data_IF_442990020007
#
_entry.id   IF_442990020007
#
_cell.length_a   1.000
_cell.length_b   1.000
_cell.length_c   1.000
_cell.angle_alpha   90.00
_cell.angle_beta   90.00
_cell.angle_gamma   90.00
#
_symmetry.space_group_name_H-M   'P 1'
#
loop_
_entity.id
_entity.type
_entity.pdbx_description
1 polymer ?
#
# COMPACT_ATOMS: atom_id res chain seq x y z
N UNK A 1 -1.76 -7.94 -16.10
CA UNK A 1 -0.63 -7.23 -15.57
C UNK A 1 0.82 -8.44 -15.41
N UNK A 2 1.70 -7.70 -15.05
CA UNK A 2 3.40 -8.26 -14.51
C UNK A 2 3.05 -7.85 -13.01
N UNK A 3 3.49 -8.93 -12.32
CA UNK A 3 3.38 -9.07 -10.70
C UNK A 3 4.76 -10.05 -11.06
N UNK A 4 5.47 -9.89 -9.68
CA UNK A 4 6.26 -10.79 -8.93
C UNK A 4 5.87 -11.81 -8.44
N UNK A 5 6.43 -13.14 -8.63
CA UNK A 5 6.02 -14.38 -8.09
C UNK A 5 5.93 -14.58 -6.35
N UNK A 6 5.16 -15.47 -5.97
CA UNK A 6 5.45 -15.72 -5.09
C UNK A 6 5.88 -16.23 -4.19
N UNK A 7 6.80 -15.52 -2.81
CA UNK A 7 7.90 -15.93 -2.80
C UNK A 7 9.07 -14.99 -3.55
N UNK A 8 8.93 -14.37 -4.10
CA UNK A 8 10.07 -13.72 -5.25
C UNK A 8 11.25 -12.45 -4.20
N UNK A 9 12.27 -12.53 -3.95
CA UNK A 9 12.88 -11.31 -3.88
C UNK A 9 12.66 -10.22 -4.28
N UNK A 10 12.54 -9.07 -3.93
CA UNK A 10 12.39 -8.10 -5.04
C UNK A 10 13.56 -7.08 -5.63
N UNK A 11 14.54 -7.48 -4.98
CA UNK A 11 16.06 -7.64 -5.34
C UNK A 11 16.59 -8.29 -6.35
N UNK A 12 15.99 -9.67 -6.69
CA UNK A 12 16.38 -10.64 -7.81
C UNK A 12 15.04 -10.93 -8.20
N UNK A 13 14.53 -10.34 -9.30
CA UNK A 13 13.23 -10.62 -9.78
C UNK A 13 13.62 -11.43 -11.11
N UNK A 14 14.53 -11.35 -11.75
CA UNK A 14 14.60 -12.21 -12.96
C UNK A 14 14.29 -13.76 -13.37
N UNK A 15 13.55 -13.73 -14.21
CA UNK A 15 12.04 -15.02 -13.75
C UNK A 15 11.34 -15.13 -12.65
N UNK A 16 11.11 -14.43 -11.80
CA UNK A 16 10.47 -13.95 -11.34
C UNK A 16 9.10 -13.19 -11.39
N UNK A 17 8.41 -13.23 -12.39
CA UNK A 17 7.71 -12.38 -13.13
C UNK A 17 6.49 -13.06 -13.53
N UNK A 18 5.53 -13.09 -13.24
CA UNK A 18 4.13 -13.46 -13.72
C UNK A 18 3.44 -13.02 -14.55
N UNK A 19 2.82 -13.10 -15.76
CA UNK A 19 1.77 -12.21 -16.11
C UNK A 19 0.42 -12.89 -15.70
N UNK A 20 -0.47 -11.85 -15.62
CA UNK A 20 -1.89 -12.46 -14.76
C UNK A 20 -2.54 -11.44 -15.89
N UNK A 21 -3.46 -11.84 -16.45
CA UNK A 21 -4.74 -10.96 -17.45
C UNK A 21 -5.26 -10.56 -16.56
N UNK A 22 -6.15 -9.14 -17.41
CA UNK A 22 -6.63 -8.17 -15.86
C UNK A 22 -8.24 -8.90 -15.60
N UNK A 23 -8.55 -9.38 -16.99
CA UNK A 23 -9.90 -10.13 -17.26
C UNK A 23 -9.98 -11.40 -16.04
N UNK A 24 -8.84 -12.12 -15.70
CA UNK A 24 -8.69 -13.03 -15.06
C UNK A 24 -9.76 -13.68 -13.93
N UNK A 25 -10.70 -14.65 -13.45
CA UNK A 25 -11.48 -14.54 -12.30
C UNK A 25 -10.36 -14.76 -11.36
N UNK A 26 -9.64 -15.51 -11.59
CA UNK A 26 -8.55 -15.61 -10.04
C UNK A 26 -7.25 -15.47 -10.49
N UNK A 27 -6.51 -14.96 -10.16
CA UNK A 27 -4.67 -15.38 -10.47
C UNK A 27 -4.56 -17.18 -10.29
N UNK A 28 -3.00 -16.53 -11.31
CA UNK A 28 -2.60 -18.16 -10.95
C UNK A 28 -1.64 -18.11 -9.67
N UNK A 29 -1.66 -19.70 -9.53
CA UNK A 29 -1.16 -19.80 -7.70
C UNK A 29 0.31 -19.55 -7.78
N UNK A 30 0.64 -19.27 -9.12
CA UNK A 30 2.38 -18.73 -9.23
C UNK A 30 2.39 -17.00 -8.69
N UNK A 31 1.41 -16.39 -8.97
CA UNK A 31 2.06 -15.14 -8.91
C UNK A 31 1.85 -14.55 -7.22
N UNK A 32 1.90 -13.85 -6.63
CA UNK A 32 2.12 -12.91 -5.57
C UNK A 32 0.80 -13.27 -5.12
N UNK A 33 0.77 -13.46 -3.15
CA UNK A 33 -0.29 -13.82 -2.62
C UNK A 33 -1.49 -12.11 -2.78
N UNK A 34 -0.99 -11.03 -2.95
CA UNK A 34 -1.70 -9.88 -3.12
C UNK A 34 -1.81 -9.95 -4.37
N UNK A 35 -2.13 -11.12 -4.96
CA UNK A 35 -2.35 -10.69 -6.94
C UNK A 35 -4.05 -9.75 -7.06
N UNK A 36 -4.86 -10.87 -6.33
CA UNK A 36 -6.18 -10.45 -6.23
C UNK A 36 -6.39 -9.06 -5.91
N UNK A 37 -5.35 -8.58 -5.07
CA UNK A 37 -5.44 -7.09 -4.37
C UNK A 37 -5.28 -5.55 -5.70
N UNK A 38 -4.10 -6.46 -6.65
CA UNK A 38 -3.09 -5.84 -7.46
C UNK A 38 -4.70 -5.90 -8.73
N UNK A 39 -5.18 -7.11 -8.84
CA UNK A 39 -6.24 -7.26 -9.84
C UNK A 39 -7.10 -5.86 -9.87
N UNK A 40 -7.63 -5.87 -8.36
CA UNK A 40 -9.25 -4.87 -8.37
C UNK A 40 -8.75 -3.84 -8.25
N UNK A 41 -7.49 -3.14 -8.02
CA UNK A 41 -6.72 -2.07 -8.19
C UNK A 41 -6.74 -1.43 -9.37
N UNK A 42 -6.01 -2.25 -10.52
CA UNK A 42 -6.21 -2.13 -11.99
C UNK A 42 -7.23 -1.67 -12.13
N UNK A 43 -8.46 -2.50 -12.25
CA UNK A 43 -9.56 -2.64 -13.08
C UNK A 43 -10.57 -1.42 -12.57
N UNK A 44 -9.89 -0.90 -11.29
CA UNK A 44 -11.40 0.24 -10.43
C UNK A 44 -10.42 1.64 -10.65
N UNK A 45 -9.30 1.50 -11.25
CA UNK A 45 -8.45 2.95 -11.29
C UNK A 45 -7.67 3.12 -11.99
N UNK A 46 -6.99 4.19 -12.46
CA UNK A 46 -6.22 4.78 -13.62
C UNK A 46 -4.56 3.99 -13.58
N UNK A 47 -4.42 3.36 -11.98
CA UNK A 47 -3.08 3.07 -12.14
C UNK A 47 -2.29 2.11 -13.33
N UNK A 48 -1.11 2.56 -13.31
CA UNK A 48 0.09 1.59 -14.47
C UNK A 48 0.99 0.80 -13.75
N UNK A 49 1.27 1.61 -12.45
CA UNK A 49 2.08 0.59 -11.66
C UNK A 49 1.25 0.55 -10.09
N UNK A 50 1.93 -0.20 -9.37
CA UNK A 50 0.83 -0.56 -8.09
C UNK A 50 2.53 -0.93 -6.86
N UNK A 51 2.86 -1.09 -6.17
CA UNK A 51 3.77 -0.77 -5.12
C UNK A 51 3.30 -1.28 -3.50
N UNK A 52 3.96 -2.33 -2.79
CA UNK A 52 3.24 -2.81 -1.93
C UNK A 52 4.27 -3.10 -0.79
N UNK A 53 3.95 -2.61 0.39
CA UNK A 53 5.60 -2.62 0.95
C UNK A 53 5.03 -2.95 2.54
N UNK A 54 5.55 -3.93 3.51
CA UNK A 54 5.54 -3.58 4.70
C UNK A 54 6.68 -2.74 5.48
N UNK A 55 5.99 -1.48 5.54
CA UNK A 55 7.12 -0.50 5.93
C UNK A 55 6.64 -0.23 7.53
N UNK A 56 7.92 -0.70 8.33
CA UNK A 56 7.54 -0.84 9.80
C UNK A 56 7.32 0.12 10.37
N UNK A 57 7.17 1.90 10.11
CA UNK A 57 6.28 2.61 10.95
C UNK A 57 5.38 2.92 10.41
N UNK A 58 5.12 2.26 9.03
CA UNK A 58 3.58 2.44 8.57
C UNK A 58 2.67 1.12 9.19
N UNK A 59 3.28 0.26 9.49
CA UNK A 59 2.77 -0.63 9.94
C UNK A 59 2.45 -0.56 11.44
N UNK A 60 3.57 -0.22 12.38
CA UNK A 60 3.38 0.36 13.72
C UNK A 60 2.57 1.55 13.71
N UNK A 61 2.54 2.14 13.04
CA UNK A 61 1.52 3.53 13.55
C UNK A 61 0.32 3.05 13.25
N UNK A 62 -0.11 2.39 12.06
CA UNK A 62 -1.22 1.96 11.79
C UNK A 62 -2.08 0.53 12.68
N UNK A 63 -1.16 0.31 13.68
CA UNK A 63 -1.57 -0.52 15.03
C UNK A 63 -1.96 0.29 15.97
N UNK A 64 -1.26 1.99 15.96
CA UNK A 64 -1.81 2.53 17.51
C UNK A 64 -2.59 3.85 17.09
N UNK A 65 -2.90 3.74 15.64
CA UNK A 65 -4.24 4.83 15.24
C UNK A 65 -5.67 3.94 15.02
N UNK A 66 -6.68 4.34 16.17
CA UNK A 66 -7.68 3.97 15.45
C UNK A 66 -8.30 4.18 14.35
N UNK A 67 -8.30 5.72 14.02
CA UNK A 67 -8.76 6.42 12.80
C UNK A 67 -8.98 5.71 11.69
N UNK A 68 -9.71 5.28 10.84
CA UNK A 68 -9.76 5.23 9.75
C UNK A 68 -8.97 5.98 8.21
N UNK A 69 -8.12 7.10 9.09
CA UNK A 69 -7.61 7.99 7.95
C UNK A 69 -6.66 8.67 9.20
N UNK A 70 -5.09 9.06 8.80
CA UNK A 70 -4.42 9.84 8.71
C UNK A 70 -3.81 10.63 8.42
N UNK A 71 -3.49 12.03 8.96
CA UNK A 71 -3.10 13.19 8.21
C UNK A 71 -1.20 13.22 8.30
N UNK A 72 -0.58 13.25 7.38
CA UNK A 72 0.92 13.76 7.41
C UNK A 72 0.93 14.83 8.19
N UNK A 73 1.91 15.14 9.39
CA UNK A 73 2.70 16.26 9.69
C UNK A 73 3.74 17.12 8.84
N UNK A 74 4.11 16.63 8.23
CA UNK A 74 5.49 16.99 7.04
C UNK A 74 4.83 17.56 5.95
N UNK A 75 5.61 18.52 5.80
CA UNK A 75 5.01 18.79 4.08
C UNK A 75 4.85 18.04 2.88
N UNK A 76 5.92 17.03 2.91
CA UNK A 76 5.88 16.46 1.46
C UNK A 76 5.02 15.10 1.68
N UNK A 77 4.80 14.92 2.64
CA UNK A 77 3.33 13.88 2.96
C UNK A 77 2.00 14.34 2.75
N UNK A 78 2.17 15.91 2.81
CA UNK A 78 0.44 16.81 3.14
C UNK A 78 0.46 17.05 1.47
N UNK A 79 1.73 17.30 1.29
CA UNK A 79 1.92 17.73 -0.22
C UNK A 79 1.39 16.53 -1.62
N UNK A 80 1.54 15.65 -1.44
CA UNK A 80 1.33 14.23 -2.34
C UNK A 80 0.31 13.71 -2.15
N UNK A 81 0.45 13.59 -0.76
CA UNK A 81 -0.68 12.16 0.25
C UNK A 81 -1.77 12.81 0.27
N UNK A 82 -1.87 14.22 0.91
CA UNK A 82 -3.16 14.59 2.00
C UNK A 82 -3.52 13.66 2.93
N UNK A 83 -4.56 12.97 2.60
CA UNK A 83 -5.19 11.64 3.65
C UNK A 83 -4.78 10.49 3.47
N UNK A 84 -3.90 9.94 4.39
CA UNK A 84 -3.93 8.33 3.83
C UNK A 84 -4.95 7.69 4.74
N UNK A 85 -5.61 6.91 3.80
CA UNK A 85 -6.73 5.41 4.12
C UNK A 85 -5.95 4.53 5.21
N UNK A 86 -6.64 4.12 6.13
CA UNK A 86 -6.36 3.14 6.80
C UNK A 86 -7.88 2.22 7.09
N UNK A 87 -7.26 0.95 6.18
CA UNK A 87 -8.55 0.08 5.95
C UNK A 87 -8.18 -1.26 6.59
N UNK A 88 -9.14 -2.38 7.06
CA UNK A 88 -8.80 -3.42 8.06
C UNK A 88 -9.85 -4.89 7.26
N UNK A 89 -9.41 -5.40 6.85
CA UNK A 89 -9.64 -6.81 6.43
C UNK A 89 -8.61 -7.88 6.32
N UNK A 90 -9.67 -9.56 6.10
CA UNK A 90 -8.80 -10.37 5.79
C UNK A 90 -7.30 -10.13 4.84
N UNK A 91 -6.28 -10.43 4.77
CA UNK A 91 -5.18 -10.60 4.47
C UNK A 91 -5.54 -11.64 2.54
N UNK A 92 -5.51 -11.19 1.61
CA UNK A 92 -6.09 -10.90 0.55
C UNK A 92 -7.38 -11.61 -0.13
N UNK A 93 -8.12 -11.49 0.60
CA UNK A 93 -9.56 -11.64 0.60
C UNK A 93 -10.13 -10.26 -0.65
N UNK A 94 -11.38 -10.77 -1.22
CA UNK A 94 -12.09 -10.01 -2.06
C UNK A 94 -12.61 -8.55 -1.53
N UNK A 95 -12.89 -8.75 -0.02
CA UNK A 95 -13.49 -7.87 0.87
C UNK A 95 -12.53 -6.91 0.71
N UNK A 96 -11.80 -7.17 1.72
CA UNK A 96 -10.29 -6.13 1.30
C UNK A 96 -9.83 -5.62 -0.20
N UNK A 97 -10.21 -6.43 -1.24
CA UNK A 97 -9.10 -5.56 -2.60
C UNK A 97 -10.64 -4.39 -3.13
N UNK A 98 -11.53 -4.68 -3.00
CA UNK A 98 -12.88 -4.06 -3.01
C UNK A 98 -12.59 -2.74 -2.26
N UNK A 99 -12.28 -2.88 -0.72
CA UNK A 99 -12.11 -1.88 0.18
C UNK A 99 -11.15 -1.03 -0.75
N UNK A 100 -9.63 -1.68 -0.75
CA UNK A 100 -8.09 -0.76 -1.10
C UNK A 100 -8.63 0.01 -2.53
N UNK A 101 -9.23 -0.78 -3.21
CA UNK A 101 -9.57 0.05 -4.76
C UNK A 101 -10.53 0.82 -4.59
N UNK A 102 -11.30 0.90 -3.92
CA UNK A 102 -12.23 1.91 -3.56
C UNK A 102 -11.80 3.20 -2.88
N UNK A 103 -11.11 3.09 -1.75
CA UNK A 103 -10.30 3.86 -1.61
C UNK A 103 -9.17 4.63 -2.21
N UNK A 104 -8.25 3.98 -2.94
CA UNK A 104 -7.22 3.96 -3.95
C UNK A 104 -7.74 5.05 -5.53
N UNK A 105 -9.36 4.75 -5.17
CA UNK A 105 -9.61 5.42 -6.56
C UNK A 105 -9.34 7.08 -6.58
N UNK A 106 -9.15 7.85 -5.42
CA UNK A 106 -9.31 9.18 -4.37
C UNK A 106 -7.83 9.51 -3.84
N UNK A 107 -7.11 8.36 -3.47
CA UNK A 107 -5.91 8.33 -2.59
C UNK A 107 -4.53 8.00 -3.64
N UNK A 108 -3.39 8.49 -3.67
CA UNK A 108 -2.45 7.24 -4.36
C UNK A 108 -1.79 6.67 -3.10
N UNK A 109 -2.05 6.71 -2.09
CA UNK A 109 -1.37 5.75 -1.21
C UNK A 109 -2.48 5.30 0.09
N UNK A 110 -2.65 3.73 0.16
CA UNK A 110 -3.59 3.58 1.03
C UNK A 110 -2.94 2.11 2.10
N UNK A 111 -3.20 2.32 3.73
CA UNK A 111 -2.31 1.32 4.20
C UNK A 111 -3.66 0.11 4.79
N UNK A 112 -3.20 -1.03 4.61
CA UNK A 112 -4.02 -1.96 5.33
C UNK A 112 -3.58 -1.96 6.79
N UNK A 113 -4.02 -2.35 7.83
CA UNK A 113 -3.83 -2.01 9.45
C UNK A 113 -3.31 -3.10 9.64
N UNK A 114 -2.14 -2.97 10.32
CA UNK A 114 -1.05 -3.94 11.06
C UNK A 114 -0.46 -5.01 9.41
N UNK A 115 -0.54 -5.07 8.33
CA UNK A 115 -0.01 -5.36 7.66
C UNK A 115 1.23 -4.59 6.15
N UNK A 116 0.63 -3.45 5.89
CA UNK A 116 1.40 -2.74 4.90
C UNK A 116 0.79 -1.80 4.33
N UNK A 117 1.15 -1.32 2.59
CA UNK A 117 0.83 -0.21 2.26
C UNK A 117 0.60 -0.64 0.65
N UNK A 118 -0.51 0.16 0.13
CA UNK A 118 -0.11 0.07 -1.45
C UNK A 118 -0.66 0.96 -1.74
N UNK A 119 0.55 1.38 -2.72
CA UNK A 119 0.65 2.68 -3.19
C UNK A 119 0.61 2.48 -5.05
N UNK A 120 -0.15 3.51 -5.55
CA UNK A 120 -0.57 3.69 -6.80
C UNK A 120 0.03 4.55 -7.73
N UNK A 121 0.87 4.44 -9.17
CA UNK A 121 1.23 5.43 -9.79
C UNK A 121 1.20 5.23 -11.25
N UNK A 122 1.24 6.30 -12.31
CA UNK A 122 1.25 6.40 -13.61
C UNK A 122 2.06 5.34 -14.07
N UNK A 123 3.69 5.09 -13.28
CA UNK A 123 4.89 4.82 -13.12
C UNK A 123 5.14 4.04 -12.08
N UNK A 124 5.89 3.28 -11.78
CA UNK A 124 6.79 2.36 -11.17
C UNK A 124 7.72 2.91 -10.06
N UNK A 125 8.13 4.14 -10.68
CA UNK A 125 9.06 5.67 -9.92
C UNK A 125 7.47 6.16 -9.26
N UNK A 126 6.54 6.79 -9.52
CA UNK A 126 5.23 7.35 -8.97
C UNK A 126 4.95 6.62 -8.14
N UNK A 127 4.76 5.21 -8.35
CA UNK A 127 3.81 4.18 -7.01
C UNK A 127 4.85 3.63 -6.05
N UNK A 128 6.34 4.03 -6.27
CA UNK A 128 7.49 3.75 -4.91
C UNK A 128 7.69 5.28 -4.39
N UNK A 129 7.62 6.48 -5.02
CA UNK A 129 7.33 7.59 -4.36
C UNK A 129 6.41 7.81 -3.42
N UNK A 130 5.06 7.77 -3.69
CA UNK A 130 4.46 7.57 -3.11
C UNK A 130 4.22 7.00 -1.76
N UNK A 131 4.69 5.45 -1.94
CA UNK A 131 4.97 4.31 -1.01
C UNK A 131 6.12 5.03 0.35
N UNK A 132 7.30 5.28 -0.54
CA UNK A 132 8.41 5.95 0.36
C UNK A 132 7.89 7.11 0.89
N UNK A 133 7.05 8.12 0.72
CA UNK A 133 6.64 9.27 1.30
C UNK A 133 5.57 8.76 2.34
N UNK A 134 4.73 7.90 2.22
CA UNK A 134 3.92 7.77 3.56
C UNK A 134 4.48 6.59 4.50
N UNK A 135 5.20 6.41 4.44
CA UNK A 135 6.99 5.64 5.25
C UNK A 135 6.90 6.82 5.92
N UNK A 136 8.30 7.84 5.58
CA UNK A 136 8.14 9.01 5.53
C UNK A 136 7.48 9.64 7.00
N UNK A 137 6.20 9.76 6.37
CA UNK A 137 5.24 10.84 7.46
C UNK A 137 4.65 9.82 8.14
N UNK A 138 4.73 8.58 8.25
CA UNK A 138 4.51 7.41 9.13
C UNK A 138 5.21 7.46 10.25
N UNK A 139 6.91 7.67 9.81
CA UNK A 139 7.74 7.76 10.97
C UNK A 139 8.01 9.34 11.96
N UNK A 140 7.69 10.39 10.89
CA UNK A 140 7.68 11.54 11.70
C UNK A 140 6.19 12.12 12.61
N UNK A 141 5.34 11.20 12.28
CA UNK A 141 3.87 11.04 13.53
C UNK A 141 4.37 10.10 14.64
N UNK A 142 4.89 8.59 14.03
CA UNK A 142 5.28 7.86 15.23
C UNK A 142 6.16 8.42 16.06
N UNK A 143 7.17 8.97 16.02
CA UNK A 143 8.44 9.67 16.51
C UNK A 143 7.64 10.86 17.49
N UNK A 144 6.76 11.96 16.83
CA UNK A 144 6.58 12.76 17.51
C UNK A 144 5.52 12.24 18.92
N UNK A 145 5.28 11.61 18.35
CA UNK A 145 3.77 10.21 19.56
C UNK A 145 4.71 9.78 20.90
N UNK A 146 6.00 9.24 20.47
CA UNK A 146 6.85 9.43 21.38
C UNK A 146 7.47 9.85 22.04
N UNK A 147 8.05 11.12 21.50
CA UNK A 147 8.46 12.61 22.01
C UNK A 147 7.84 13.14 23.28
N UNK A 148 5.90 13.00 22.82
CA UNK A 148 5.15 13.10 23.52
C UNK A 148 4.84 12.44 24.88
N UNK A 149 4.82 10.96 24.42
CA UNK A 149 4.58 10.41 25.73
C UNK A 149 5.83 10.11 26.63
N UNK A 150 7.09 10.85 26.63
CA UNK A 150 8.31 10.64 27.16
C UNK A 150 8.18 12.22 27.88
N UNK A 151 7.11 12.98 28.02
CA UNK A 151 7.14 14.79 28.72
C UNK A 151 5.95 14.15 29.47
N UNK A 152 5.13 13.03 29.67
CA UNK A 152 4.43 12.87 30.43
C UNK A 152 4.55 12.03 31.85
#
# INVERSE_FOLDING_TARGET
>A
MLISAKGASLDRLKGEIVRVPLDAGEPSFRASSDALIHLEIYRRTEARAIVHTHSPFLVALSALIKARKFRPLDVEGKYYLGEIPIVSGGAGSRNLARILACELQAHPCAVVRCHGAFARGKSLHDAFHYAACAEHSCKVKYLTLLAKAKKR
#
